data_IF_364969905962
#
_entry.id   IF_364969905962
#
_cell.length_a   1.000
_cell.length_b   1.000
_cell.length_c   1.000
_cell.angle_alpha   90.00
_cell.angle_beta   90.00
_cell.angle_gamma   90.00
#
_symmetry.space_group_name_H-M   'P 1'
#
loop_
_entity.id
_entity.type
_entity.pdbx_description
1 polymer ?
#
# COMPACT_ATOMS: atom_id res chain seq x y z
N UNK A 1 11.80 -1.60 -21.35
CA UNK A 1 10.63 -1.04 -20.68
C UNK A 1 11.10 -0.30 -18.95
N UNK A 2 12.30 -1.01 -18.44
CA UNK A 2 12.56 -0.39 -17.17
C UNK A 2 13.46 0.97 -17.45
N UNK A 3 14.11 1.20 -18.35
CA UNK A 3 15.01 2.67 -18.64
C UNK A 3 13.99 3.36 -19.23
N UNK A 4 12.88 2.95 -19.97
CA UNK A 4 11.98 3.81 -20.75
C UNK A 4 10.82 4.38 -20.30
N UNK A 5 10.21 3.36 -19.58
CA UNK A 5 8.67 4.08 -18.87
C UNK A 5 9.00 4.45 -16.97
N UNK A 6 8.66 5.58 -16.60
CA UNK A 6 8.93 6.07 -15.29
C UNK A 6 7.80 5.39 -14.71
N UNK A 7 7.66 5.29 -13.40
CA UNK A 7 6.33 4.36 -13.05
C UNK A 7 5.81 6.11 -12.28
N UNK A 8 4.69 5.91 -12.32
CA UNK A 8 4.22 7.46 -11.73
C UNK A 8 3.94 6.74 -10.46
N UNK A 9 4.19 7.43 -9.66
CA UNK A 9 4.26 7.18 -8.38
C UNK A 9 3.19 8.15 -7.46
N UNK A 10 1.93 7.71 -7.14
CA UNK A 10 1.15 8.11 -6.31
C UNK A 10 -0.10 8.88 -7.42
N UNK A 11 -1.91 8.99 -7.22
CA UNK A 11 -2.36 9.87 -7.57
C UNK A 11 -2.10 11.14 -7.72
N UNK A 12 -1.71 12.18 -7.37
CA UNK A 12 -1.17 13.39 -7.59
C UNK A 12 -0.89 13.34 -9.26
N UNK A 13 -0.13 12.67 -9.88
CA UNK A 13 0.40 12.87 -11.41
C UNK A 13 -0.74 12.71 -12.46
N UNK A 14 -1.97 11.66 -12.03
CA UNK A 14 -3.14 11.67 -12.82
C UNK A 14 -4.68 12.36 -12.53
N UNK A 15 -4.49 13.46 -11.84
CA UNK A 15 -5.56 14.10 -11.90
C UNK A 15 -6.32 14.90 -13.07
N UNK A 16 -5.64 15.51 -14.08
CA UNK A 16 -5.56 15.59 -15.14
C UNK A 16 -5.82 14.63 -16.36
N UNK A 17 -5.85 13.38 -16.17
CA UNK A 17 -4.92 12.41 -17.17
C UNK A 17 -6.00 11.18 -17.26
N UNK A 18 -6.60 10.92 -18.71
CA UNK A 18 -7.81 10.05 -18.82
C UNK A 18 -7.42 8.74 -17.93
N UNK A 19 -8.56 8.11 -17.58
CA UNK A 19 -8.58 7.08 -17.14
C UNK A 19 -7.86 5.97 -17.64
N UNK A 20 -7.70 5.92 -19.38
CA UNK A 20 -6.76 4.97 -19.80
C UNK A 20 -6.27 5.56 -21.06
N UNK A 21 -5.44 4.94 -20.98
CA UNK A 21 -4.58 5.58 -22.13
C UNK A 21 -3.95 4.87 -23.09
N UNK A 22 -4.51 5.13 -23.78
CA UNK A 22 -3.76 4.08 -25.59
C UNK A 22 -2.49 3.94 -25.31
N UNK A 23 -1.72 2.56 -26.31
CA UNK A 23 -0.65 2.18 -26.16
C UNK A 23 0.47 3.26 -26.72
N UNK A 24 -0.14 3.91 -27.86
CA UNK A 24 0.53 5.45 -28.49
C UNK A 24 0.86 6.28 -27.55
N UNK A 25 -0.01 6.79 -26.72
CA UNK A 25 -0.56 7.54 -25.85
C UNK A 25 0.66 7.40 -24.61
N UNK A 26 1.04 5.96 -24.28
CA UNK A 26 1.59 5.78 -23.37
C UNK A 26 2.69 5.63 -23.69
N UNK A 27 3.21 5.12 -24.67
CA UNK A 27 4.72 5.39 -25.80
C UNK A 27 5.05 6.95 -25.63
N UNK A 28 4.18 7.92 -26.03
CA UNK A 28 4.43 9.16 -25.79
C UNK A 28 4.65 9.86 -24.16
N UNK A 29 3.75 9.49 -23.45
CA UNK A 29 3.97 10.38 -22.48
C UNK A 29 5.13 9.70 -21.26
N UNK A 30 5.55 8.24 -21.34
CA UNK A 30 6.39 7.41 -20.71
C UNK A 30 6.15 7.27 -19.15
N UNK A 31 4.51 7.64 -18.81
CA UNK A 31 4.55 8.12 -17.47
C UNK A 31 3.53 7.08 -17.32
N UNK A 32 3.06 6.28 -16.42
CA UNK A 32 1.93 5.49 -16.42
C UNK A 32 1.47 4.88 -14.84
N UNK A 33 0.39 4.57 -14.37
CA UNK A 33 0.06 3.41 -13.25
C UNK A 33 0.60 2.27 -13.18
N UNK A 34 0.21 0.92 -12.68
CA UNK A 34 0.41 -0.05 -12.63
C UNK A 34 -0.22 -1.20 -13.61
N UNK A 35 -1.63 -0.12 -13.98
CA UNK A 35 -2.37 -1.10 -14.58
C UNK A 35 -1.76 -0.91 -16.59
N UNK A 36 -1.60 0.44 -16.57
CA UNK A 36 -1.00 0.85 -17.96
C UNK A 36 0.55 0.31 -18.20
N UNK A 37 1.41 0.19 -17.27
CA UNK A 37 2.27 -0.53 -17.31
C UNK A 37 2.69 -2.08 -17.72
N UNK A 38 1.30 -2.67 -16.77
CA UNK A 38 1.41 -4.23 -17.13
C UNK A 38 0.52 -4.03 -18.31
N UNK A 39 -0.56 -3.45 -19.06
CA UNK A 39 -0.65 -3.47 -20.77
C UNK A 39 0.19 -3.27 -21.41
N UNK A 40 1.15 -2.08 -21.24
CA UNK A 40 2.32 -1.88 -22.19
C UNK A 40 3.45 -3.40 -22.43
N UNK A 41 3.51 -3.38 -21.46
CA UNK A 41 4.40 -5.31 -21.48
C UNK A 41 3.17 -6.19 -21.72
N UNK A 42 2.21 -6.68 -21.40
CA UNK A 42 1.42 -7.41 -22.20
C UNK A 42 1.57 -7.37 -23.87
N UNK A 43 1.42 -5.72 -24.30
CA UNK A 43 1.40 -5.82 -25.96
C UNK A 43 2.91 -5.77 -26.31
N UNK A 44 4.25 -5.70 -25.66
CA UNK A 44 4.93 -5.63 -26.60
C UNK A 44 5.29 -7.07 -26.20
N UNK A 45 5.69 -7.58 -25.07
CA UNK A 45 6.12 -8.94 -24.96
C UNK A 45 5.20 -10.05 -26.15
N UNK A 46 3.78 -9.90 -26.07
CA UNK A 46 2.93 -10.68 -26.64
C UNK A 46 3.26 -10.43 -28.30
N UNK A 47 3.33 -9.20 -28.84
CA UNK A 47 4.10 -9.31 -30.25
C UNK A 47 5.29 -9.72 -30.57
N UNK A 48 5.59 -10.43 -29.82
CA UNK A 48 7.73 -11.31 -29.87
C UNK A 48 6.93 -12.59 -29.78
N UNK A 49 5.60 -12.90 -29.48
CA UNK A 49 5.40 -14.36 -29.39
C UNK A 49 5.51 -14.97 -28.00
N UNK A 50 5.85 -14.02 -26.91
CA UNK A 50 5.98 -14.51 -25.14
C UNK A 50 4.94 -14.82 -24.78
N UNK A 51 4.44 -15.98 -23.92
CA UNK A 51 3.26 -16.04 -23.22
C UNK A 51 3.22 -15.65 -21.90
N UNK A 52 2.78 -14.30 -22.06
CA UNK A 52 2.35 -13.27 -21.08
C UNK A 52 0.72 -13.11 -20.24
N UNK A 53 0.40 -12.76 -18.91
CA UNK A 53 -0.89 -12.43 -18.71
C UNK A 53 -0.75 -11.02 -17.76
N UNK A 54 -1.33 -10.47 -17.81
CA UNK A 54 -1.86 -9.03 -17.23
C UNK A 54 -2.92 -9.90 -16.02
N UNK A 55 -1.97 -9.90 -15.00
CA UNK A 55 -2.68 -10.36 -13.45
C UNK A 55 -3.16 -9.38 -12.67
N UNK A 56 -3.78 -9.03 -11.86
CA UNK A 56 -4.64 -8.37 -10.86
C UNK A 56 -4.62 -8.66 -9.84
N UNK A 57 -4.58 -7.90 -8.72
CA UNK A 57 -4.66 -8.01 -7.43
C UNK A 57 -6.14 -6.44 -6.87
N UNK A 58 -7.27 -7.73 -6.57
CA UNK A 58 -8.41 -5.96 -6.63
C UNK A 58 -7.95 -5.42 -5.66
N UNK A 59 -7.41 -6.36 -4.38
CA UNK A 59 -7.41 -5.68 -3.29
C UNK A 59 -6.54 -6.14 -2.20
N UNK A 60 -5.37 -5.46 -1.79
CA UNK A 60 -4.54 -6.08 -1.10
C UNK A 60 -5.11 -6.51 0.37
N UNK A 61 -4.59 -7.59 1.04
CA UNK A 61 -4.60 -7.63 2.50
C UNK A 61 -4.32 -7.23 3.25
N UNK A 62 -3.38 -6.66 3.58
CA UNK A 62 -2.33 -5.92 4.22
C UNK A 62 -2.57 -4.71 4.22
N UNK A 63 -3.29 -4.13 2.89
CA UNK A 63 -2.97 -2.14 2.80
C UNK A 63 -4.42 -2.29 2.22
N UNK A 64 -4.25 -0.58 1.74
CA UNK A 64 -5.67 -0.17 0.37
C UNK A 64 -5.06 -0.36 -0.22
N UNK A 65 -6.05 0.02 -1.61
CA UNK A 65 -6.06 -0.28 -2.88
C UNK A 65 -5.69 -1.85 -3.33
N UNK A 66 -4.93 -1.70 -4.52
CA UNK A 66 -5.35 -2.98 -5.19
C UNK A 66 -3.67 -2.97 -5.78
N UNK A 67 -3.35 -3.56 -6.82
CA UNK A 67 -2.52 -3.90 -7.76
C UNK A 67 -2.14 -4.85 -9.13
N UNK A 68 -2.22 -3.97 -10.42
CA UNK A 68 -1.57 -4.98 -11.59
C UNK A 68 -0.25 -5.29 -11.94
N UNK A 69 0.20 -5.95 -12.42
CA UNK A 69 0.97 -6.70 -12.89
C UNK A 69 1.18 -7.54 -13.93
N UNK A 70 2.40 -8.52 -14.68
CA UNK A 70 2.57 -9.55 -15.41
C UNK A 70 2.83 -10.52 -14.53
N UNK A 71 2.73 -11.58 -15.69
CA UNK A 71 2.98 -13.28 -15.06
C UNK A 71 3.26 -13.41 -16.82
N UNK A 72 4.81 -14.34 -16.49
CA UNK A 72 5.31 -14.84 -17.54
C UNK A 72 5.40 -16.43 -17.93
N UNK A 73 4.55 -17.33 -18.49
CA UNK A 73 4.71 -18.59 -18.65
C UNK A 73 6.03 -19.33 -19.27
N UNK A 74 6.94 -19.61 -18.05
CA UNK A 74 8.14 -19.98 -18.39
C UNK A 74 8.54 -21.45 -19.49
N UNK A 75 9.68 -21.92 -20.11
CA UNK A 75 10.24 -23.15 -20.34
C UNK A 75 9.05 -24.37 -19.88
N UNK A 76 9.26 -24.31 -18.29
CA UNK A 76 8.75 -25.77 -17.18
C UNK A 76 7.61 -25.40 -17.07
N UNK A 77 7.02 -24.50 -17.16
CA UNK A 77 5.37 -24.12 -17.58
C UNK A 77 5.33 -23.63 -16.22
N UNK A 78 5.85 -23.16 -15.51
CA UNK A 78 6.06 -22.10 -14.24
C UNK A 78 5.58 -20.88 -14.62
N UNK A 79 4.77 -20.44 -13.38
CA UNK A 79 4.55 -18.72 -13.71
C UNK A 79 5.42 -17.90 -12.87
N UNK A 80 6.37 -17.23 -13.89
CA UNK A 80 7.17 -16.02 -13.18
C UNK A 80 6.59 -14.61 -12.77
N UNK A 81 6.32 -14.08 -12.09
CA UNK A 81 6.19 -12.58 -11.96
C UNK A 81 6.43 -11.79 -12.23
N UNK A 82 5.96 -10.30 -12.70
CA UNK A 82 6.77 -9.06 -12.80
C UNK A 82 6.20 -8.01 -13.02
N UNK A 83 6.71 -7.10 -12.35
CA UNK A 83 6.94 -5.58 -12.50
C UNK A 83 6.99 -5.08 -13.49
N UNK A 84 6.26 -4.90 -14.56
CA UNK A 84 7.08 -3.78 -15.98
C UNK A 84 7.86 -2.84 -15.39
N UNK A 85 8.55 -2.29 -16.13
CA UNK A 85 9.75 -1.20 -15.33
C UNK A 85 10.14 -0.96 -14.26
N UNK A 86 9.96 -2.65 -13.29
CA UNK A 86 11.04 -2.22 -12.20
C UNK A 86 11.26 -3.71 -12.13
N UNK A 87 10.86 -4.71 -11.97
CA UNK A 87 11.53 -6.22 -12.12
C UNK A 87 11.47 -6.87 -13.34
N UNK A 88 12.63 -8.05 -13.19
CA UNK A 88 12.14 -9.09 -13.96
C UNK A 88 11.81 -9.86 -13.69
N UNK A 89 11.35 -11.21 -14.70
CA UNK A 89 10.56 -12.37 -14.71
C UNK A 89 11.15 -13.18 -13.27
N UNK A 90 10.31 -13.24 -12.32
CA UNK A 90 10.98 -14.36 -11.06
C UNK A 90 11.70 -13.36 -9.91
N UNK A 91 11.86 -12.10 -10.24
CA UNK A 91 12.78 -11.05 -9.24
C UNK A 91 11.75 -10.34 -8.53
N UNK A 92 10.28 -10.52 -8.97
CA UNK A 92 9.55 -9.68 -7.87
C UNK A 92 9.12 -10.20 -6.57
N UNK A 93 10.07 -10.06 -5.29
CA UNK A 93 9.61 -9.95 -4.14
C UNK A 93 7.94 -9.43 -3.60
N UNK A 94 6.74 -10.04 -3.99
CA UNK A 94 5.84 -9.30 -3.27
C UNK A 94 5.70 -8.80 -2.05
N UNK A 95 6.06 -7.84 -1.51
CA UNK A 95 6.15 -6.91 -0.21
C UNK A 95 4.53 -7.24 0.55
N UNK A 96 3.61 -7.09 -0.11
CA UNK A 96 2.21 -6.97 0.06
C UNK A 96 1.09 -8.32 0.09
N UNK A 97 0.48 -8.46 0.53
CA UNK A 97 -0.16 -10.11 0.71
C UNK A 97 -1.37 -9.77 -0.19
N UNK A 98 -1.30 -10.81 -1.40
CA UNK A 98 -2.56 -11.11 -2.24
C UNK A 98 -3.43 -11.63 -1.26
N UNK A 99 -4.91 -11.48 -1.35
CA UNK A 99 -6.17 -12.27 -0.60
C UNK A 99 -6.30 -13.52 -2.06
N UNK A 100 -6.32 -12.87 -2.99
CA UNK A 100 -6.94 -13.30 -4.51
C UNK A 100 -5.71 -12.72 -5.36
N UNK A 101 -5.43 -13.88 -6.87
CA UNK A 101 -4.75 -12.72 -8.21
C UNK A 101 -5.63 -13.04 -8.98
N UNK A 102 -6.14 -12.41 -10.06
CA UNK A 102 -6.88 -12.55 -10.93
C UNK A 102 -6.05 -12.55 -12.69
N UNK A 103 -5.91 -13.43 -13.26
CA UNK A 103 -5.69 -12.89 -14.83
C UNK A 103 -6.81 -12.66 -15.62
N UNK A 104 -6.74 -11.42 -16.40
CA UNK A 104 -7.87 -11.23 -17.60
C UNK A 104 -8.37 -12.08 -19.02
N UNK A 105 -9.10 -12.99 -19.03
CA UNK A 105 -9.74 -13.74 -19.92
C UNK A 105 -10.16 -12.93 -21.46
N UNK A 106 -9.86 -13.58 -22.27
CA UNK A 106 -10.44 -12.95 -23.73
C UNK A 106 -11.65 -13.64 -24.00
N UNK A 107 -12.34 -14.75 -23.02
CA UNK A 107 -13.21 -15.52 -23.20
C UNK A 107 -14.63 -15.09 -22.60
N UNK A 108 -15.71 -14.67 -22.97
CA UNK A 108 -16.64 -14.75 -21.68
C UNK A 108 -17.40 -15.91 -21.36
N UNK A 109 -17.55 -15.91 -19.91
CA UNK A 109 -18.12 -17.16 -19.37
C UNK A 109 -19.75 -16.30 -19.16
N UNK A 110 -20.86 -16.95 -19.72
CA UNK A 110 -22.25 -16.83 -18.96
C UNK A 110 -22.28 -16.82 -17.85
N UNK A 111 -22.59 -16.09 -16.79
CA UNK A 111 -22.87 -16.10 -15.48
C UNK A 111 -24.18 -16.43 -15.80
N UNK A 112 -25.21 -17.45 -14.13
CA UNK A 112 -26.33 -17.65 -13.91
C UNK A 112 -26.45 -16.11 -13.23
N UNK A 113 -28.41 -16.04 -13.00
CA UNK A 113 -28.83 -14.67 -12.83
C UNK A 113 -28.44 -15.20 -10.70
N UNK A 114 -28.01 -15.82 -10.38
CA UNK A 114 -27.72 -16.24 -9.03
C UNK A 114 -26.04 -16.06 -8.94
N UNK A 115 -25.67 -16.25 -10.13
CA UNK A 115 -23.74 -15.60 -10.03
C UNK A 115 -23.62 -14.05 -10.37
N UNK A 116 -24.69 -13.20 -10.78
CA UNK A 116 -24.81 -11.90 -11.43
C UNK A 116 -25.57 -11.02 -9.94
N UNK A 117 -26.06 -11.75 -9.62
CA UNK A 117 -26.96 -11.23 -8.39
C UNK A 117 -25.52 -11.28 -6.74
N UNK A 118 -24.82 -12.21 -7.03
CA UNK A 118 -23.74 -12.48 -5.72
C UNK A 118 -22.71 -11.43 -5.95
N UNK A 119 -22.41 -11.17 -7.07
CA UNK A 119 -21.53 -10.08 -8.08
C UNK A 119 -21.46 -8.86 -7.82
N UNK A 120 -23.20 -8.52 -7.59
CA UNK A 120 -23.07 -7.30 -7.64
C UNK A 120 -22.27 -6.34 -6.07
N UNK A 121 -22.07 -7.04 -5.47
CA UNK A 121 -21.79 -6.77 -4.06
C UNK A 121 -20.19 -6.54 -4.14
N UNK A 122 -19.45 -6.85 -5.28
CA UNK A 122 -18.16 -6.89 -5.73
C UNK A 122 -17.52 -5.22 -6.44
N UNK A 123 -16.44 -4.68 -6.07
CA UNK A 123 -16.04 -4.19 -6.30
C UNK A 123 -15.05 -4.06 -7.71
N UNK A 124 -14.89 -5.77 -8.36
CA UNK A 124 -13.90 -5.74 -9.32
C UNK A 124 -14.99 -6.90 -10.05
N UNK A 125 -15.13 -6.68 -11.56
CA UNK A 125 -16.14 -7.41 -12.37
C UNK A 125 -15.12 -8.73 -13.13
N UNK A 126 -16.01 -9.78 -12.27
CA UNK A 126 -14.95 -11.17 -11.79
C UNK A 126 -15.07 -11.47 -13.30
N UNK A 127 -16.17 -11.84 -13.92
CA UNK A 127 -17.57 -12.45 -15.32
C UNK A 127 -15.41 -12.22 -16.09
N UNK A 128 -14.81 -11.42 -16.09
CA UNK A 128 -13.76 -11.61 -17.35
C UNK A 128 -12.65 -11.85 -16.81
N UNK A 129 -12.21 -12.55 -15.97
CA UNK A 129 -11.16 -13.23 -14.98
C UNK A 129 -10.98 -14.48 -14.44
N UNK A 130 -9.72 -14.96 -14.65
CA UNK A 130 -9.85 -16.62 -13.63
C UNK A 130 -8.54 -16.16 -12.51
N UNK A 131 -9.19 -16.99 -11.32
CA UNK A 131 -8.49 -17.39 -10.29
C UNK A 131 -7.02 -17.41 -10.71
N UNK A 132 -5.84 -17.47 -10.51
CA UNK A 132 -4.54 -18.06 -10.72
C UNK A 132 -3.80 -17.74 -9.21
N UNK A 133 -4.33 -17.34 -8.20
CA UNK A 133 -3.78 -17.34 -7.11
C UNK A 133 -2.80 -18.31 -6.63
N UNK A 134 -2.91 -19.29 -6.52
CA UNK A 134 -1.99 -20.47 -6.36
C UNK A 134 -0.86 -20.60 -7.23
N UNK A 135 -1.23 -20.62 -8.13
CA UNK A 135 0.22 -20.37 -9.34
C UNK A 135 0.86 -19.18 -8.94
N UNK A 136 1.12 -18.48 -8.38
CA UNK A 136 1.94 -16.86 -7.81
C UNK A 136 2.27 -17.19 -6.66
N UNK A 137 1.21 -16.90 -5.80
CA UNK A 137 2.03 -17.05 -4.09
C UNK A 137 1.13 -18.54 -3.15
N UNK A 138 1.90 -18.32 -2.20
CA UNK A 138 1.36 -19.65 -0.91
C UNK A 138 -0.23 -19.45 -0.35
N UNK A 139 -1.01 -20.20 -0.98
CA UNK A 139 -2.57 -20.45 -0.66
C UNK A 139 -2.79 -21.32 0.58
N UNK A 140 -3.69 -21.61 0.88
CA UNK A 140 -4.65 -22.36 2.08
C UNK A 140 -6.14 -22.17 1.51
N UNK A 141 -7.25 -23.17 1.96
CA UNK A 141 -8.44 -23.13 1.61
C UNK A 141 -8.50 -22.65 3.20
N UNK A 142 -9.88 -21.66 3.31
CA UNK A 142 -10.85 -20.99 4.45
C UNK A 142 -11.94 -21.65 4.52
N UNK A 143 -12.02 -22.23 5.54
CA UNK A 143 -13.66 -23.08 6.18
C UNK A 143 -14.32 -22.11 7.03
N UNK A 144 -15.54 -21.67 7.05
CA UNK A 144 -16.03 -20.93 7.81
C UNK A 144 -17.31 -22.09 8.71
N UNK A 145 -17.34 -21.98 9.70
CA UNK A 145 -18.65 -22.66 10.37
C UNK A 145 -19.83 -21.24 10.50
N UNK A 146 -20.94 -21.72 9.81
CA UNK A 146 -22.09 -20.84 10.31
C UNK A 146 -22.58 -21.30 11.58
N UNK A 147 -22.87 -20.08 12.64
CA UNK A 147 -23.97 -20.74 13.64
C UNK A 147 -25.09 -21.20 13.10
N UNK A 148 -25.43 -21.85 14.41
CA UNK A 148 -26.89 -22.53 14.04
C UNK A 148 -28.01 -21.58 13.91
N UNK A 149 -27.76 -20.08 14.59
CA UNK A 149 -28.95 -19.58 14.62
C UNK A 149 -28.84 -18.31 13.42
N UNK A 150 -27.94 -18.61 12.18
CA UNK A 150 -27.39 -18.37 10.99
C UNK A 150 -27.72 -19.49 9.88
N UNK A 151 -28.05 -20.53 10.05
CA UNK A 151 -28.20 -21.29 8.85
C UNK A 151 -29.24 -21.55 7.47
N UNK A 152 -30.31 -21.19 8.57
CA UNK A 152 -31.46 -20.50 7.80
C UNK A 152 -31.53 -19.33 6.82
N UNK A 153 -30.68 -18.59 7.21
CA UNK A 153 -30.67 -17.22 6.55
C UNK A 153 -29.50 -16.73 5.72
N UNK A 154 -28.38 -17.58 6.23
CA UNK A 154 -27.00 -17.58 5.19
C UNK A 154 -27.02 -18.63 4.04
N UNK A 155 -27.51 -18.14 2.69
CA UNK A 155 -27.14 -19.24 1.66
C UNK A 155 -25.89 -18.44 0.90
N UNK A 156 -25.05 -17.36 1.10
CA UNK A 156 -23.53 -16.91 0.58
C UNK A 156 -23.53 -16.53 1.76
N UNK A 157 -22.01 -16.96 1.61
CA UNK A 157 -20.71 -16.37 2.52
C UNK A 157 -19.89 -15.71 1.68
N UNK A 158 -19.79 -14.18 1.86
CA UNK A 158 -18.61 -13.43 1.04
C UNK A 158 -17.43 -13.61 2.54
N UNK A 159 -16.32 -13.41 1.96
CA UNK A 159 -15.18 -13.74 2.79
C UNK A 159 -14.44 -12.04 2.05
N UNK A 160 -14.25 -11.76 3.11
CA UNK A 160 -13.92 -10.22 3.01
C UNK A 160 -12.67 -9.91 3.81
N UNK A 161 -11.68 -8.66 3.00
CA UNK A 161 -10.24 -8.18 3.39
C UNK A 161 -10.78 -6.81 3.81
N UNK A 162 -9.92 -6.14 4.76
CA UNK A 162 -10.48 -4.48 5.45
C UNK A 162 -9.28 -3.98 4.20
N UNK A 163 -9.67 -3.48 3.17
CA UNK A 163 -9.13 -2.52 2.33
C UNK A 163 -10.56 -1.02 2.01
N UNK A 164 -9.53 0.05 1.98
CA UNK A 164 -10.04 1.62 1.89
C UNK A 164 -10.98 2.05 3.12
N UNK A 165 -11.21 1.52 4.13
CA UNK A 165 -11.55 2.02 5.28
C UNK A 165 -12.93 0.74 5.42
N UNK A 166 -13.14 -0.29 4.57
CA UNK A 166 -14.45 -0.91 4.77
C UNK A 166 -13.87 -2.44 4.99
N UNK A 167 -14.72 -3.17 4.97
CA UNK A 167 -14.71 -4.65 4.89
C UNK A 167 -14.84 -5.14 3.57
N UNK A 168 -13.70 -5.44 2.43
CA UNK A 168 -14.67 -5.72 0.65
C UNK A 168 -14.31 -6.74 0.64
N UNK A 169 -15.72 -8.00 -0.15
CA UNK A 169 -15.59 -8.97 -0.28
C UNK A 169 -14.70 -9.22 -1.46
N UNK A 170 -13.36 -9.92 -1.38
CA UNK A 170 -12.69 -10.81 -2.41
C UNK A 170 -13.26 -12.39 -2.97
N UNK A 171 -13.76 -12.95 -2.17
CA UNK A 171 -14.32 -13.97 -3.07
C UNK A 171 -15.57 -14.50 -2.14
N UNK A 172 -16.91 -15.53 -2.79
CA UNK A 172 -17.77 -15.89 -2.25
C UNK A 172 -17.94 -17.35 -2.23
N UNK A 173 -18.78 -18.33 -1.22
CA UNK A 173 -19.22 -19.32 -1.32
C UNK A 173 -20.37 -19.40 -1.08
N UNK A 174 -21.31 -20.70 -1.64
CA UNK A 174 -22.66 -21.09 -1.09
C UNK A 174 -22.32 -22.07 -0.09
N UNK A 175 -23.54 -21.60 1.60
CA UNK A 175 -23.97 -22.25 2.39
C UNK A 175 -23.93 -23.72 2.13
N UNK A 176 -22.84 -24.46 2.50
CA UNK A 176 -23.48 -26.37 2.38
C UNK A 176 -23.23 -27.14 3.47
N UNK A 177 -24.73 -27.68 4.62
CA UNK A 177 -24.41 -28.40 5.72
C UNK A 177 -23.75 -27.27 6.94
N UNK A 178 -23.66 -25.45 6.60
CA UNK A 178 -24.06 -25.34 7.85
C UNK A 178 -22.01 -24.48 7.67
N UNK A 179 -21.53 -24.94 6.91
CA UNK A 179 -20.24 -24.01 5.98
C UNK A 179 -20.21 -23.39 5.06
N UNK A 180 -19.02 -22.34 4.95
CA UNK A 180 -18.60 -22.23 3.43
C UNK A 180 -17.15 -22.43 3.57
N UNK A 181 -16.76 -23.16 2.23
CA UNK A 181 -15.53 -23.09 1.79
C UNK A 181 -14.65 -22.51 0.99
N UNK A 182 -13.40 -21.84 0.75
CA UNK A 182 -13.10 -20.82 0.06
C UNK A 182 -12.03 -21.38 -0.20
N UNK A 183 -11.54 -21.62 -1.25
CA UNK A 183 -10.38 -22.53 -2.19
C UNK A 183 -9.33 -21.49 -2.09
N UNK A 184 -7.84 -21.75 -2.06
CA UNK A 184 -6.94 -21.36 -2.59
C UNK A 184 -6.44 -19.62 -1.91
N UNK A 185 -6.76 -19.55 -0.62
CA UNK A 185 -7.18 -17.72 0.20
C UNK A 185 -5.38 -17.82 0.19
N UNK A 186 -5.05 -16.64 -0.26
CA UNK A 186 -3.93 -15.95 0.18
C UNK A 186 -3.00 -15.70 1.70
N UNK A 187 -2.32 -16.27 2.33
CA UNK A 187 -1.63 -16.65 3.57
C UNK A 187 -1.28 -14.95 4.01
N UNK A 188 -1.04 -15.06 5.49
CA UNK A 188 -0.45 -13.93 6.07
C UNK A 188 -1.69 -13.01 6.24
N UNK A 189 -3.07 -12.84 6.15
CA UNK A 189 -3.92 -12.21 5.78
C UNK A 189 -5.05 -12.81 6.76
N UNK A 190 -6.01 -11.18 7.08
CA UNK A 190 -7.01 -11.18 8.53
C UNK A 190 -8.31 -11.03 7.18
N UNK A 191 -8.99 -12.14 7.63
CA UNK A 191 -10.54 -12.42 6.57
C UNK A 191 -11.48 -12.00 7.59
N UNK A 192 -12.42 -11.55 7.14
CA UNK A 192 -14.11 -11.35 8.03
C UNK A 192 -15.13 -12.20 6.61
N UNK A 193 -15.83 -13.03 7.53
CA UNK A 193 -16.59 -13.72 7.13
C UNK A 193 -17.66 -13.22 7.09
N UNK A 194 -18.74 -12.45 5.74
CA UNK A 194 -20.32 -11.98 5.95
C UNK A 194 -20.93 -12.93 5.13
N UNK A 195 -22.18 -12.06 5.44
CA UNK A 195 -23.19 -12.60 4.61
C UNK A 195 -24.39 -10.53 4.17
N UNK A 196 -25.01 -11.02 3.49
CA UNK A 196 -25.57 -9.43 2.38
C UNK A 196 -27.02 -9.78 3.08
N UNK A 197 -27.09 -8.91 3.66
CA UNK A 197 -28.91 -8.87 4.00
C UNK A 197 -29.22 -7.05 4.29
N UNK A 198 -30.35 -6.46 3.88
CA UNK A 198 -31.15 -6.07 4.20
C UNK A 198 -30.15 -4.57 3.83
N UNK A 199 -29.73 -4.80 2.85
CA UNK A 199 -28.66 -3.18 1.90
C UNK A 199 -27.69 -3.55 2.63
N UNK A 200 -26.92 -4.48 3.52
CA UNK A 200 -25.53 -4.03 4.10
C UNK A 200 -24.88 -5.68 4.80
N UNK A 201 -23.34 -5.34 4.90
CA UNK A 201 -23.17 -6.98 5.17
C UNK A 201 -22.90 -6.87 7.00
N UNK A 202 -23.16 -8.42 6.88
CA UNK A 202 -23.27 -8.68 8.81
C UNK A 202 -21.91 -9.86 8.83
N UNK A 203 -21.58 -9.79 9.80
CA UNK A 203 -20.24 -10.86 10.27
C UNK A 203 -21.02 -11.99 10.04
N UNK A 204 -20.36 -13.61 9.98
CA UNK A 204 -20.75 -14.86 9.92
C UNK A 204 -20.58 -15.01 11.42
N UNK A 205 -19.32 -14.72 11.69
CA UNK A 205 -18.41 -15.19 12.57
C UNK A 205 -17.10 -14.11 13.09
N UNK A 206 -16.36 -14.69 13.75
CA UNK A 206 -15.28 -13.30 14.13
C UNK A 206 -14.26 -13.47 13.29
N UNK A 207 -13.59 -12.42 12.84
CA UNK A 207 -12.41 -12.28 11.64
C UNK A 207 -11.46 -13.64 11.84
N UNK A 208 -11.02 -14.01 10.26
CA UNK A 208 -9.89 -15.13 11.05
C UNK A 208 -8.93 -15.19 10.66
N UNK A 209 -7.41 -14.57 11.42
CA UNK A 209 -6.38 -14.90 11.05
C UNK A 209 -5.52 -16.34 10.16
N UNK A 210 -5.86 -16.01 8.35
CA UNK A 210 -4.73 -17.62 7.80
C UNK A 210 -3.36 -17.28 7.74
N UNK A 211 -2.59 -17.74 8.52
CA UNK A 211 -0.93 -17.96 9.38
C UNK A 211 -0.36 -18.43 7.69
N UNK A 212 0.78 -17.85 8.07
CA UNK A 212 1.71 -18.15 7.11
C UNK A 212 2.18 -19.93 7.06
N UNK A 213 1.41 -20.48 7.45
CA UNK A 213 1.61 -22.54 7.61
C UNK A 213 0.75 -22.93 6.97
N UNK A 214 -0.73 -22.04 6.89
CA UNK A 214 -1.95 -22.58 6.54
C UNK A 214 -2.96 -22.57 7.65
N UNK A 215 -2.63 -22.40 8.96
CA UNK A 215 -3.33 -22.86 9.95
C UNK A 215 -4.46 -21.40 10.09
N UNK A 216 -5.80 -21.78 10.23
CA UNK A 216 -6.89 -20.85 10.53
C UNK A 216 -6.39 -20.22 12.17
N UNK A 217 -6.47 -18.99 12.49
CA UNK A 217 -6.62 -18.29 13.60
C UNK A 217 -8.16 -17.89 13.80
N UNK A 218 -8.95 -17.67 14.49
CA UNK A 218 -10.19 -17.08 14.37
C UNK A 218 -9.79 -16.21 15.86
N UNK A 219 -9.95 -14.81 15.58
CA UNK A 219 -9.63 -13.69 16.26
C UNK A 219 -10.51 -13.39 17.60
N UNK A 220 -10.91 -13.94 18.21
CA UNK A 220 -12.03 -14.03 19.47
C UNK A 220 -12.14 -13.04 20.35
N UNK A 221 -12.81 -12.14 20.37
CA UNK A 221 -12.76 -11.21 21.27
C UNK A 221 -12.43 -11.62 22.94
N UNK A 222 -11.56 -11.25 23.83
CA UNK A 222 -11.41 -11.69 25.38
C UNK A 222 -12.30 -10.77 25.92
N UNK A 223 -13.47 -11.54 26.44
CA UNK A 223 -14.31 -10.86 27.31
C UNK A 223 -13.79 -10.69 28.76
N UNK A 224 -13.13 -11.70 29.27
CA UNK A 224 -12.46 -12.04 30.70
C UNK A 224 -11.85 -11.12 31.26
N UNK A 225 -10.75 -10.83 30.34
CA UNK A 225 -9.73 -9.87 31.02
C UNK A 225 -9.73 -8.30 31.15
N UNK A 226 -9.58 -7.83 31.62
CA UNK A 226 -9.19 -6.02 31.79
C UNK A 226 -8.35 -5.86 30.40
N UNK A 227 -9.81 -4.78 29.82
CA UNK A 227 -9.20 -4.02 28.63
C UNK A 227 -8.46 -2.88 28.76
N UNK A 228 -7.33 -2.47 28.40
CA UNK A 228 -6.78 -1.45 28.43
C UNK A 228 -7.01 -0.45 26.99
N UNK A 229 -7.19 0.89 27.16
CA UNK A 229 -7.32 1.62 26.60
C UNK A 229 -6.11 1.60 25.53
N UNK A 230 -6.54 1.65 24.29
CA UNK A 230 -5.45 1.67 23.15
C UNK A 230 -5.83 2.27 22.17
N UNK A 231 -5.03 3.42 21.92
CA UNK A 231 -4.75 4.50 21.16
C UNK A 231 -4.52 3.63 19.17
N UNK A 232 -4.97 3.56 18.47
CA UNK A 232 -5.02 3.22 17.14
C UNK A 232 -4.70 4.41 16.36
N UNK A 233 -3.26 4.74 15.78
CA UNK A 233 -2.80 6.17 15.27
C UNK A 233 -2.48 5.48 13.44
N UNK A 234 -2.91 4.11 13.02
CA UNK A 234 -2.74 3.89 11.77
C UNK A 234 -3.40 2.42 11.59
N UNK A 235 -3.91 2.49 10.41
CA UNK A 235 -4.78 1.34 10.10
C UNK A 235 -4.08 0.12 9.92
N UNK A 236 -2.61 0.15 9.60
CA UNK A 236 -1.71 -0.93 9.09
C UNK A 236 -0.48 -0.63 9.97
N UNK A 237 0.15 -2.02 9.89
CA UNK A 237 1.77 -1.57 10.31
C UNK A 237 2.53 -0.83 9.31
N UNK A 238 3.62 -0.45 9.77
CA UNK A 238 4.76 -0.41 8.91
C UNK A 238 5.59 -0.94 8.04
N UNK A 239 5.26 -0.44 6.55
CA UNK A 239 6.04 -1.63 5.71
C UNK A 239 7.59 -0.99 5.94
N UNK A 240 8.05 -2.15 5.73
CA UNK A 240 9.55 -1.86 5.97
C UNK A 240 10.14 -1.14 4.70
N UNK A 241 9.82 -0.44 3.72
CA UNK A 241 10.32 0.74 3.00
C UNK A 241 9.64 1.50 3.90
N UNK A 242 8.78 1.36 4.48
CA UNK A 242 8.37 2.90 5.24
C UNK A 242 9.04 3.07 6.47
N UNK A 243 9.95 2.04 7.09
CA UNK A 243 10.27 2.20 8.04
C UNK A 243 11.87 2.67 7.81
N UNK A 244 12.56 1.70 6.28
CA UNK A 244 13.40 2.46 6.18
C UNK A 244 13.32 3.96 5.37
N UNK A 245 12.53 4.55 4.86
CA UNK A 245 12.42 6.19 5.16
C UNK A 245 12.24 6.80 6.02
N UNK A 246 11.68 6.56 7.11
CA UNK A 246 11.71 6.90 8.88
C UNK A 246 13.37 7.09 9.16
N UNK A 247 13.89 6.04 8.98
CA UNK A 247 15.41 5.91 9.13
C UNK A 247 16.49 6.57 8.62
N UNK A 248 15.99 6.88 7.55
CA UNK A 248 16.89 8.15 7.08
C UNK A 248 17.04 9.40 7.84
N UNK A 249 16.02 9.63 8.71
CA UNK A 249 15.78 10.68 9.34
C UNK A 249 16.69 10.45 10.66
N UNK A 250 17.41 9.05 11.04
CA UNK A 250 18.04 9.06 12.18
C UNK A 250 19.79 9.26 12.27
N UNK A 251 20.28 10.46 12.79
CA UNK A 251 21.61 11.32 12.43
C UNK A 251 21.23 12.39 11.87
N UNK A 252 20.02 12.84 11.89
CA UNK A 252 19.40 14.27 11.37
C UNK A 252 19.55 15.26 12.79
N UNK A 253 20.11 16.68 12.96
CA UNK A 253 20.60 17.48 13.56
C UNK A 253 19.43 18.78 13.27
N UNK A 254 18.92 19.21 14.48
CA UNK A 254 18.35 20.47 14.27
C UNK A 254 19.53 21.46 15.26
N UNK A 255 19.55 22.72 14.19
CA UNK A 255 21.13 23.56 15.05
C UNK A 255 20.17 24.99 14.47
N UNK A 256 21.16 25.69 15.44
CA UNK A 256 20.98 27.07 15.66
C UNK A 256 22.21 27.53 15.71
N UNK A 257 22.16 29.15 14.85
CA UNK A 257 23.23 29.97 14.63
C UNK A 257 22.85 31.24 14.64
N UNK A 258 23.89 32.33 14.49
CA UNK A 258 23.78 34.05 14.60
C UNK A 258 24.07 34.00 13.43
N UNK A 259 24.53 33.50 12.46
CA UNK A 259 25.44 33.92 11.07
C UNK A 259 24.48 32.38 10.04
N UNK A 260 24.09 33.27 9.18
CA UNK A 260 23.61 31.88 7.80
C UNK A 260 24.14 31.04 7.23
N UNK A 261 25.65 30.82 7.33
CA UNK A 261 26.57 29.43 7.27
C UNK A 261 26.55 29.18 8.09
N UNK A 262 26.24 29.10 9.66
CA UNK A 262 26.35 27.77 10.49
C UNK A 262 27.60 27.79 11.17
N UNK A 263 28.61 28.80 10.49
CA UNK A 263 29.97 28.35 11.76
C UNK A 263 29.49 28.65 12.93
N UNK A 264 30.15 27.74 13.32
CA UNK A 264 30.16 27.28 14.87
C UNK A 264 28.16 27.35 15.47
N UNK A 265 27.92 26.32 14.65
CA UNK A 265 26.23 26.26 15.29
C UNK A 265 25.84 25.36 16.23
N UNK A 266 25.13 25.78 17.24
CA UNK A 266 25.30 25.05 18.16
C UNK A 266 23.78 23.94 17.70
N UNK A 267 23.87 22.18 18.50
CA UNK A 267 22.89 21.58 17.87
C UNK A 267 21.68 21.80 18.97
N UNK A 268 20.89 21.60 18.51
CA UNK A 268 19.97 21.45 19.44
C UNK A 268 19.63 20.58 20.09
N UNK A 269 18.63 19.85 18.61
CA UNK A 269 18.37 18.22 18.90
C UNK A 269 19.28 17.24 17.81
N UNK A 270 19.56 15.98 18.08
CA UNK A 270 19.85 15.10 17.48
C UNK A 270 18.61 14.13 17.27
N UNK A 271 18.02 13.66 16.03
CA UNK A 271 17.41 12.39 15.80
C UNK A 271 18.13 11.26 16.23
N UNK A 272 17.91 10.43 17.21
CA UNK A 272 18.53 9.84 17.89
C UNK A 272 17.94 7.81 17.68
N UNK A 273 16.73 8.06 17.28
CA UNK A 273 16.16 7.07 17.60
C UNK A 273 14.88 6.79 16.41
N UNK A 274 14.27 5.76 15.43
CA UNK A 274 12.89 5.72 14.33
C UNK A 274 12.25 6.67 14.88
N UNK A 275 11.62 7.50 14.49
CA UNK A 275 10.51 8.25 14.36
C UNK A 275 9.51 7.42 14.25
N UNK A 276 8.13 7.40 15.16
CA UNK A 276 7.26 6.36 15.27
C UNK A 276 5.89 6.87 15.50
N UNK A 277 5.64 8.27 15.23
CA UNK A 277 4.39 9.09 14.75
C UNK A 277 4.35 9.92 13.99
N UNK A 278 3.87 10.50 13.27
CA UNK A 278 3.00 11.20 12.36
C UNK A 278 3.78 12.70 12.39
N UNK A 279 4.21 12.81 13.58
CA UNK A 279 4.57 14.74 14.31
C UNK A 279 5.11 14.03 15.50
N UNK A 280 6.82 13.92 15.06
CA UNK A 280 7.19 13.97 16.94
C UNK A 280 8.00 15.66 17.11
N UNK A 281 7.78 15.67 18.62
CA UNK A 281 7.98 16.97 18.69
C UNK A 281 9.04 16.54 20.16
N UNK A 282 10.22 17.76 19.93
CA UNK A 282 11.24 17.41 20.51
C UNK A 282 11.14 18.97 21.83
N UNK A 283 11.46 18.77 22.98
CA UNK A 283 11.96 20.01 23.68
C UNK A 283 13.43 19.64 23.27
N UNK A 284 14.01 21.02 23.37
CA UNK A 284 14.87 21.73 23.54
C UNK A 284 15.53 22.61 24.51
N UNK A 285 16.26 22.87 25.15
CA UNK A 285 17.02 23.66 26.18
C UNK A 285 16.66 25.12 25.26
N UNK A 286 15.95 26.41 25.85
CA UNK A 286 16.16 27.67 25.32
C UNK A 286 17.37 28.62 24.88
N UNK A 287 17.18 28.84 23.55
CA UNK A 287 18.49 29.31 22.55
C UNK A 287 18.06 30.52 22.31
N UNK A 288 18.69 31.33 21.98
CA UNK A 288 18.65 32.96 21.69
C UNK A 288 19.49 32.30 20.39
N UNK A 289 18.81 32.47 19.10
CA UNK A 289 19.88 32.48 17.71
C UNK A 289 18.96 33.07 16.67
N UNK A 290 19.73 33.46 15.50
CA UNK A 290 18.72 34.02 14.21
C UNK A 290 18.51 33.11 13.54
N UNK A 291 19.29 32.10 12.92
CA UNK A 291 19.02 31.27 12.06
C UNK A 291 18.71 29.50 12.80
N UNK A 292 17.71 28.76 12.47
CA UNK A 292 17.76 27.48 12.69
C UNK A 292 17.77 26.86 11.32
N UNK A 293 18.33 25.37 11.54
CA UNK A 293 18.25 24.68 10.26
C UNK A 293 17.83 23.36 10.89
N UNK A 294 17.77 22.13 10.10
CA UNK A 294 17.22 20.82 9.94
C UNK A 294 18.52 20.42 9.00
N UNK A 295 19.86 19.52 9.48
CA UNK A 295 20.52 19.04 8.74
C UNK A 295 20.57 17.52 8.71
N UNK A 296 20.32 17.11 7.60
CA UNK A 296 20.49 15.74 7.04
C UNK A 296 21.75 14.94 7.72
N UNK A 297 21.37 13.78 7.93
CA UNK A 297 22.19 13.09 8.46
C UNK A 297 23.39 12.84 7.35
N UNK A 298 24.66 12.90 7.67
CA UNK A 298 25.93 12.46 6.70
C UNK A 298 25.73 10.75 6.06
N UNK A 299 24.69 10.26 6.05
CA UNK A 299 24.80 8.93 5.70
C UNK A 299 24.47 8.96 3.84
N UNK A 300 25.03 9.16 3.52
CA UNK A 300 24.66 9.78 2.12
C UNK A 300 24.79 8.45 0.85
N UNK A 301 25.86 6.93 1.79
CA UNK A 301 25.94 5.61 0.61
C UNK A 301 25.21 5.57 0.01
N UNK A 302 24.49 6.13 -0.07
CA UNK A 302 22.80 5.09 -0.82
C UNK A 302 21.56 6.03 -2.00
N UNK A 303 22.15 7.51 -2.52
CA UNK A 303 21.91 8.32 -3.15
C UNK A 303 20.14 8.84 -2.67
N UNK A 304 19.90 8.66 -1.21
CA UNK A 304 18.77 9.51 -0.45
C UNK A 304 18.86 10.15 0.50
N UNK A 305 18.34 11.49 0.15
CA UNK A 305 18.70 12.07 1.25
C UNK A 305 17.34 13.00 2.29
N UNK A 306 17.09 11.79 2.81
CA UNK A 306 15.81 12.00 3.64
C UNK A 306 14.56 12.55 3.22
N UNK A 307 13.49 12.42 3.39
CA UNK A 307 11.96 12.73 3.27
C UNK A 307 11.65 13.37 4.66
N UNK A 308 11.54 14.96 4.52
CA UNK A 308 10.45 15.54 5.43
C UNK A 308 8.88 15.92 5.35
N UNK A 309 7.95 15.69 5.40
CA UNK A 309 6.45 16.69 5.21
C UNK A 309 6.59 17.45 5.66
N UNK A 310 7.15 18.00 7.47
CA UNK A 310 6.30 19.15 7.96
C UNK A 310 8.05 19.44 8.89
N UNK A 311 7.82 20.62 9.09
CA UNK A 311 8.76 20.69 10.41
C UNK A 311 8.49 22.41 10.75
N UNK A 312 8.00 22.54 12.39
CA UNK A 312 8.14 23.26 12.67
C UNK A 312 8.77 24.08 14.08
N UNK A 313 9.06 25.32 14.25
CA UNK A 313 9.85 25.45 15.97
C UNK A 313 8.87 26.31 16.20
N UNK A 314 9.19 26.04 17.40
CA UNK A 314 8.06 26.59 18.30
C UNK A 314 8.66 27.66 19.55
N UNK A 315 8.33 28.89 19.36
CA UNK A 315 9.24 29.50 20.75
C UNK A 315 8.68 28.91 22.17
N UNK A 316 9.47 29.96 23.52
CA UNK A 316 9.14 29.43 24.66
C UNK A 316 7.64 29.88 25.05
N UNK A 317 7.00 30.19 24.17
CA UNK A 317 5.11 30.92 24.01
C UNK A 317 4.30 29.88 24.04
N UNK A 318 5.29 29.13 23.32
CA UNK A 318 4.01 27.58 22.58
C UNK A 318 4.18 28.17 21.05
N UNK A 319 3.83 29.24 20.42
CA UNK A 319 3.52 29.54 19.33
C UNK A 319 4.66 29.31 18.27
N UNK A 320 4.52 28.67 17.18
CA UNK A 320 5.56 28.46 15.43
C UNK A 320 6.23 29.79 15.37
N UNK A 321 7.49 29.48 15.27
CA UNK A 321 8.33 30.73 15.26
C UNK A 321 7.99 31.32 13.39
N UNK A 322 7.84 32.25 13.30
CA UNK A 322 7.75 32.92 11.99
C UNK A 322 9.00 33.34 11.13
N UNK A 323 9.10 32.84 9.91
CA UNK A 323 10.69 33.17 9.39
C UNK A 323 10.76 33.12 7.96
N UNK A 324 11.73 33.50 7.66
CA UNK A 324 12.44 33.47 5.67
C UNK A 324 13.05 32.37 5.65
N UNK A 325 12.57 31.20 4.45
CA UNK A 325 13.16 29.85 3.96
C UNK A 325 14.05 30.55 2.99
N UNK A 326 15.55 30.00 3.84
CA UNK A 326 16.81 30.23 2.98
C UNK A 326 16.64 28.28 2.72
N UNK A 327 16.60 28.40 1.20
CA UNK A 327 16.67 26.65 0.90
C UNK A 327 18.05 26.42 0.50
N UNK A 328 18.55 25.53 0.35
CA UNK A 328 19.81 24.35 -0.50
C UNK A 328 19.66 25.59 -1.63
N UNK A 329 21.04 26.11 -2.69
CA UNK A 329 21.26 26.79 -3.17
C UNK A 329 20.75 26.24 -5.07
N UNK A 330 20.39 24.84 -5.21
CA UNK A 330 20.47 24.02 -6.33
C UNK A 330 18.89 23.66 -6.58
N UNK A 331 18.09 23.40 -6.21
CA UNK A 331 17.33 21.75 -6.36
C UNK A 331 15.93 22.86 -6.15
N UNK A 332 15.68 23.26 -5.45
CA UNK A 332 13.66 23.57 -5.40
C UNK A 332 13.65 24.23 -3.98
N UNK A 333 13.67 25.32 -4.27
CA UNK A 333 14.10 26.61 -3.48
C UNK A 333 11.77 27.12 -3.77
N UNK A 334 10.94 26.31 -4.55
CA UNK A 334 9.34 26.37 -4.74
C UNK A 334 9.08 25.58 -3.81
N UNK A 335 9.58 24.12 -3.76
CA UNK A 335 9.44 22.59 -2.65
C UNK A 335 9.93 22.71 -1.35
N UNK A 336 10.84 23.21 -1.07
CA UNK A 336 11.01 23.69 0.76
C UNK A 336 9.77 24.55 1.42
N UNK A 337 9.16 25.30 0.71
CA UNK A 337 7.76 25.55 1.18
C UNK A 337 6.76 24.42 1.73
N UNK A 338 6.73 23.37 1.22
CA UNK A 338 6.45 22.16 1.29
C UNK A 338 6.15 21.61 2.50
N UNK A 339 7.21 21.98 3.41
CA UNK A 339 7.73 21.25 4.67
C UNK A 339 7.14 22.12 5.50
N UNK A 340 6.86 23.63 5.73
CA UNK A 340 6.26 24.55 6.45
C UNK A 340 4.88 25.01 5.78
N UNK A 341 4.41 23.89 5.59
CA UNK A 341 2.45 24.57 4.77
C UNK A 341 1.84 23.73 6.06
N UNK A 342 1.43 23.43 6.74
CA UNK A 342 1.06 22.90 7.64
C UNK A 342 0.44 21.20 6.98
N UNK A 343 0.78 20.67 6.01
CA UNK A 343 0.09 19.26 5.36
C UNK A 343 1.25 18.57 5.47
N UNK A 344 0.82 17.44 5.98
CA UNK A 344 1.71 16.42 6.37
C UNK A 344 1.70 15.65 5.33
N UNK A 345 0.71 15.63 4.41
CA UNK A 345 0.64 14.50 3.29
C UNK A 345 1.43 14.87 1.76
N UNK A 346 2.07 16.21 1.98
CA UNK A 346 3.33 16.34 1.03
C UNK A 346 4.36 16.21 1.54
N UNK A 347 5.63 16.14 1.40
CA UNK A 347 7.04 15.91 1.14
C UNK A 347 7.93 16.56 0.39
N UNK A 348 8.90 16.99 0.86
CA UNK A 348 10.16 17.39 0.32
C UNK A 348 11.27 15.86 0.54
N UNK A 349 11.29 16.01 -0.90
CA UNK A 349 12.51 14.98 -1.32
C UNK A 349 14.00 15.28 -1.93
N UNK A 350 14.83 15.84 -1.45
CA UNK A 350 16.32 15.53 -1.51
C UNK A 350 16.71 14.60 -2.54
N UNK A 351 17.41 14.77 -3.12
CA UNK A 351 18.09 13.66 -4.24
C UNK A 351 19.48 14.34 -3.79
N UNK A 352 20.66 13.62 -3.66
CA UNK A 352 22.25 14.38 -3.92
C UNK A 352 22.19 13.84 -5.43
N UNK A 353 22.89 15.28 -5.88
CA UNK A 353 23.21 15.09 -7.39
C UNK A 353 24.78 14.83 -7.53
#
# INVERSE_FOLDING_TARGET
IATWFLPAGGGHIFKNHPRSLSVEQLCKCRLSSCVEQAAVALFAMRSMGLAVAHCTIPHWGNRSAGHDFNAILTKDNEWADFSAAKFNPGENEMANKPPKVFVKKFSRRMMTEDELEVMKHFDFPYAGYQDVTSHLVKTSDVTVRIPDSLKKDVSVVYLCVFNNKRWVPVTYSYSRNGKAKFAEMGRRIVYLPQYYKDGRFFPVSDPIFLEKDGRQHPAVADSVHPVSRMVLTRKYGRFKYQLGYAGEMVGARFQGADNPDFENALTLFTIDSLPDSKMDTFAVAPVKCRYVRYLYPDIFARGNAGNVAEIAFVGEDGKPLQGKYIGIKEANASNIRTVFDGNTRNYLRVYQS
#
